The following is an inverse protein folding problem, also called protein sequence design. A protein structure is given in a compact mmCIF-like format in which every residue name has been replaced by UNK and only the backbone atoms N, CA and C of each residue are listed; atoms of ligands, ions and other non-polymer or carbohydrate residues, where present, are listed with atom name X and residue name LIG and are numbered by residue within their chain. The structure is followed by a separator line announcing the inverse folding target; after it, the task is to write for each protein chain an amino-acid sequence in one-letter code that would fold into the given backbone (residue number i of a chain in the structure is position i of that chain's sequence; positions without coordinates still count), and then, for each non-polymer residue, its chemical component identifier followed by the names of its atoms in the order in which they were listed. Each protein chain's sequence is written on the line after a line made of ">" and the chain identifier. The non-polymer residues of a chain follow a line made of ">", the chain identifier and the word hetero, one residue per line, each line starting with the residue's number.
data_IF_804423420787
#
_entry.id   IF_804423420787
#
_cell.length_a   1.000
_cell.length_b   1.000
_cell.length_c   1.000
_cell.angle_alpha   90.00
_cell.angle_beta   90.00
_cell.angle_gamma   90.00
#
_symmetry.space_group_name_H-M   'P 1'
#
loop_
_entity.id
_entity.type
_entity.pdbx_description
1 polymer ?
#
# COMPACT_ATOMS: atom_id res chain seq x y z
N UNK A 1 -11.30 22.34 4.42
CA UNK A 1 -12.32 21.12 3.96
C UNK A 1 -11.76 20.65 3.11
N UNK A 2 -10.79 20.99 2.35
CA UNK A 2 -9.91 19.82 1.42
C UNK A 2 -9.36 19.14 1.86
N UNK A 3 -8.31 18.99 3.03
CA UNK A 3 -7.36 18.55 3.58
C UNK A 3 -8.27 17.48 4.07
N UNK A 4 -9.42 17.40 4.48
CA UNK A 4 -10.41 16.15 5.55
C UNK A 4 -10.81 15.85 4.32
N UNK A 5 -11.62 15.88 3.07
CA UNK A 5 -11.55 14.86 1.71
C UNK A 5 -11.04 14.36 1.26
N UNK A 6 -9.13 14.47 1.72
CA UNK A 6 -8.27 13.35 1.15
C UNK A 6 -7.77 12.88 2.19
N UNK A 7 -8.02 13.19 3.68
CA UNK A 7 -8.24 11.93 4.30
C UNK A 7 -9.05 10.61 4.62
N UNK A 8 -10.41 11.56 4.16
CA UNK A 8 -11.33 10.37 3.79
C UNK A 8 -10.80 9.67 2.75
N UNK A 9 -11.02 9.64 1.86
CA UNK A 9 -10.48 9.43 0.07
C UNK A 9 -9.42 8.70 -0.14
N UNK A 10 -8.07 8.46 1.22
CA UNK A 10 -7.17 8.01 1.33
C UNK A 10 -7.55 6.86 2.14
N UNK A 11 -8.32 6.95 3.03
CA UNK A 11 -9.02 5.68 4.25
C UNK A 11 -9.56 4.72 3.09
N UNK A 12 -10.50 5.30 2.18
CA UNK A 12 -11.35 4.47 1.22
C UNK A 12 -10.70 3.85 0.24
N UNK A 13 -9.42 4.67 -0.18
CA UNK A 13 -8.24 3.72 -1.03
C UNK A 13 -7.95 2.57 -0.54
N UNK A 14 -7.52 2.51 0.59
CA UNK A 14 -6.41 2.05 1.50
C UNK A 14 -7.60 0.41 1.78
N UNK A 15 -9.14 0.97 2.19
CA UNK A 15 -10.00 -0.36 2.46
C UNK A 15 -10.69 -0.59 1.32
N UNK A 16 -10.68 -0.48 0.05
CA UNK A 16 -10.74 -0.91 -1.56
C UNK A 16 -9.61 -1.45 -2.09
N UNK A 17 -8.51 -0.94 -1.56
CA UNK A 17 -7.50 -1.70 -2.16
C UNK A 17 -7.13 -3.37 -0.82
N UNK A 18 -7.43 -3.28 0.41
CA UNK A 18 -7.29 -4.18 1.36
C UNK A 18 -8.38 -5.22 0.62
N UNK A 19 -9.76 -4.80 0.20
CA UNK A 19 -10.41 -5.76 -0.05
C UNK A 19 -10.68 -6.57 -1.12
N UNK A 20 -9.75 -5.66 -2.14
CA UNK A 20 -9.19 -6.27 -3.59
C UNK A 20 -7.81 -7.35 -3.22
N UNK A 21 -6.89 -7.07 -2.57
CA UNK A 21 -5.95 -8.06 -1.90
C UNK A 21 -7.16 -9.25 -1.20
N UNK A 22 -8.21 -9.00 -0.35
CA UNK A 22 -8.68 -10.82 0.20
C UNK A 22 -9.54 -11.00 -1.21
N UNK A 23 -9.50 -10.46 -2.34
CA UNK A 23 -10.74 -11.18 -3.32
C UNK A 23 -9.73 -11.98 -3.86
N UNK A 24 -8.88 -11.94 -4.41
CA UNK A 24 -7.58 -12.41 -5.28
C UNK A 24 -7.21 -13.61 -4.80
N UNK A 25 -7.33 -14.74 -6.21
CA UNK A 25 -6.65 -16.00 -6.02
C UNK A 25 -5.13 -16.48 -5.70
N UNK A 26 -4.40 -15.61 -6.33
CA UNK A 26 -2.93 -15.50 -6.50
C UNK A 26 -1.98 -14.65 -5.63
N UNK A 27 -1.32 -15.21 -4.71
CA UNK A 27 -0.61 -14.79 -4.11
C UNK A 27 0.21 -13.44 -4.60
N UNK A 28 0.76 -13.32 -5.72
CA UNK A 28 1.50 -12.74 -6.28
C UNK A 28 0.44 -10.94 -6.76
N UNK A 29 -0.24 -11.63 -7.12
CA UNK A 29 -1.49 -10.66 -7.13
C UNK A 29 -2.22 -10.02 -6.34
N UNK A 30 -2.15 -10.69 -5.09
CA UNK A 30 -2.14 -10.42 -3.88
C UNK A 30 -1.46 -9.27 -2.88
N UNK A 31 -0.39 -9.78 -3.96
CA UNK A 31 1.10 -8.66 -3.63
C UNK A 31 0.81 -7.17 -4.00
N UNK A 32 0.40 -7.67 -5.26
CA UNK A 32 0.57 -6.22 -5.81
C UNK A 32 -0.54 -5.10 -5.81
N UNK A 33 -1.90 -5.72 -5.35
CA UNK A 33 -2.81 -5.32 -4.84
C UNK A 33 -3.11 -4.45 -3.56
N UNK A 34 -2.59 -5.01 -2.79
CA UNK A 34 -1.76 -4.47 -1.27
C UNK A 34 -0.54 -3.54 -1.42
N UNK A 35 0.62 -3.88 -2.20
CA UNK A 35 1.37 -2.70 -2.71
C UNK A 35 1.01 -1.30 -2.73
N UNK A 36 -0.51 -1.69 -3.80
CA UNK A 36 -1.07 -0.15 -4.72
C UNK A 36 -1.86 0.61 -3.13
N UNK A 37 -2.35 -0.16 -2.75
CA UNK A 37 -3.00 0.11 -1.94
C UNK A 37 -2.69 1.08 -0.49
N UNK A 38 -1.53 0.46 -0.28
CA UNK A 38 -0.47 0.88 0.91
C UNK A 38 -0.08 1.86 0.08
N UNK A 39 1.01 2.32 -0.63
CA UNK A 39 1.59 3.37 -1.62
C UNK A 39 0.50 4.37 -1.84
N UNK A 40 -0.85 4.28 -2.96
CA UNK A 40 -1.85 5.53 -3.09
C UNK A 40 -2.34 5.88 -1.98
N UNK A 41 -2.85 4.87 -1.27
CA UNK A 41 -3.57 5.26 0.00
C UNK A 41 -2.69 5.93 1.23
N UNK A 42 -1.39 5.75 1.43
CA UNK A 42 -0.85 6.23 2.89
C UNK A 42 -0.09 7.53 1.89
N UNK A 43 0.04 7.79 0.76
CA UNK A 43 0.41 9.10 -0.23
C UNK A 43 -0.38 10.12 -0.24
N UNK A 44 -1.73 9.85 -0.37
CA UNK A 44 -3.11 10.43 -0.34
C UNK A 44 -3.37 10.74 1.04
N UNK A 45 -3.31 10.20 2.21
CA UNK A 45 -3.41 10.89 3.90
C UNK A 45 -2.29 11.36 3.82
N UNK A 46 -0.91 11.35 3.12
CA UNK A 46 0.24 11.95 3.81
C UNK A 46 0.11 13.18 3.07
N UNK A 47 -0.44 13.74 2.15
CA UNK A 47 -0.67 14.88 1.36
C UNK A 47 -1.65 15.84 1.96
N UNK A 48 -2.82 14.62 2.52
CA UNK A 48 -4.00 15.47 3.39
C UNK A 48 -3.57 15.86 4.69
N UNK A 49 -2.69 15.21 5.51
CA UNK A 49 -1.71 15.35 6.81
C UNK A 49 -0.71 16.80 6.40
N UNK A 50 -0.21 16.61 5.63
CA UNK A 50 0.83 17.84 5.19
C UNK A 50 -0.06 19.31 5.26
N UNK A 51 -1.19 19.15 4.37
CA UNK A 51 -2.12 20.51 4.19
C UNK A 51 -2.51 20.97 5.36
N UNK A 52 -2.62 20.04 6.54
CA UNK A 52 -3.24 19.97 7.50
C UNK A 52 -2.15 21.05 9.27
N UNK A 53 -1.19 20.28 9.23
CA UNK A 53 -0.09 20.63 9.51
C UNK A 53 0.93 20.85 9.04
N UNK A 54 1.66 22.31 8.50
CA UNK A 54 3.05 22.03 8.22
C UNK A 54 4.15 22.10 8.63
N UNK A 55 4.12 22.45 10.34
CA UNK A 55 5.17 21.67 11.27
C UNK A 55 5.77 20.37 10.87
N UNK A 56 4.88 19.55 10.71
CA UNK A 56 6.19 18.13 10.64
C UNK A 56 5.76 17.23 9.45
N UNK A 57 5.58 18.54 8.65
CA UNK A 57 6.37 17.81 6.80
C UNK A 57 6.98 16.47 6.71
N UNK A 58 8.72 17.29 7.50
CA UNK A 58 9.44 16.36 7.17
C UNK A 58 9.11 14.73 8.20
N UNK A 59 8.63 14.76 8.97
CA UNK A 59 7.95 13.27 9.74
C UNK A 59 7.43 12.89 8.53
N UNK A 60 6.37 13.31 7.87
CA UNK A 60 5.44 12.82 7.11
C UNK A 60 6.47 12.35 5.84
N UNK A 61 7.40 13.02 5.51
CA UNK A 61 8.28 12.93 3.94
C UNK A 61 9.03 11.27 4.56
N UNK A 62 9.60 10.98 5.83
CA UNK A 62 10.39 9.92 6.64
C UNK A 62 9.53 8.61 6.20
N UNK A 63 8.20 8.89 7.00
CA UNK A 63 7.35 8.39 6.49
C UNK A 63 6.83 7.45 5.26
N UNK A 64 6.76 8.85 4.33
CA UNK A 64 6.57 8.22 3.42
C UNK A 64 7.61 7.65 2.27
N UNK A 65 8.91 7.90 2.60
CA UNK A 65 9.79 7.40 2.21
C UNK A 65 10.09 6.07 2.79
N UNK A 66 10.03 5.77 4.15
CA UNK A 66 9.88 3.93 4.59
C UNK A 66 9.10 3.16 4.35
N UNK A 67 8.05 3.83 3.71
CA UNK A 67 6.63 2.86 3.44
C UNK A 67 7.24 2.14 1.69
N UNK A 68 7.55 3.08 0.74
CA UNK A 68 8.12 3.34 -0.34
C UNK A 68 9.26 1.92 -0.47
N UNK A 69 10.33 2.27 0.23
CA UNK A 69 11.16 1.07 0.98
C UNK A 69 10.93 -0.24 1.38
N UNK A 70 10.34 -0.20 2.23
CA UNK A 70 9.17 -1.74 2.78
C UNK A 70 8.20 -2.07 1.84
N UNK A 71 7.69 -1.64 0.93
CA UNK A 71 7.39 -2.56 -0.03
C UNK A 71 7.73 -3.10 -1.01
N UNK A 72 8.98 -2.89 -1.72
CA UNK A 72 10.25 -3.88 -2.71
C UNK A 72 10.76 -4.87 -1.39
N UNK A 73 10.61 -4.49 -0.02
CA UNK A 73 11.31 -5.58 0.40
C UNK A 73 10.77 -6.56 0.72
N UNK A 74 9.50 -6.53 1.50
CA UNK A 74 7.93 -7.06 1.57
C UNK A 74 7.81 -7.95 0.21
N UNK A 75 8.10 -7.26 -1.11
CA UNK A 75 7.69 -7.78 -1.89
C UNK A 75 8.16 -9.36 -2.34
N UNK A 76 9.80 -8.48 -2.18
CA UNK A 76 10.89 -9.40 -2.60
C UNK A 76 11.08 -10.92 -1.41
N UNK A 77 10.40 -10.68 -0.04
CA UNK A 77 10.82 -11.32 1.00
C UNK A 77 9.85 -12.79 0.55
N UNK A 78 8.45 -11.64 0.68
CA UNK A 78 7.05 -12.72 0.05
C UNK A 78 7.54 -13.86 -1.15
N UNK A 79 7.55 -13.09 -2.36
CA UNK A 79 8.05 -13.82 -3.32
C UNK A 79 9.10 -14.76 -3.63
N UNK A 80 10.27 -14.49 -2.65
CA UNK A 80 11.60 -15.21 -2.52
C UNK A 80 10.88 -16.48 -1.38
N UNK A 81 10.06 -16.80 -0.76
CA UNK A 81 9.58 -17.83 0.21
C UNK A 81 8.98 -18.55 -0.25
N UNK A 82 8.13 -18.21 -1.66
CA UNK A 82 7.02 -18.57 -2.00
C UNK A 82 7.53 -19.49 -3.06
N UNK A 83 8.80 -18.95 -3.85
CA UNK A 83 9.44 -19.53 -4.73
C UNK A 83 10.12 -20.67 -3.89
N UNK A 84 10.93 -20.80 -3.24
CA UNK A 84 11.26 -21.59 -2.02
C UNK A 84 10.42 -22.83 -1.44
N UNK A 85 9.03 -22.57 -1.23
CA UNK A 85 8.07 -23.88 -0.83
C UNK A 85 7.40 -23.66 -2.01
N UNK A 86 8.24 -23.66 -3.34
CA UNK A 86 7.23 -23.96 -4.81
C UNK A 86 5.49 -23.68 -4.63
N UNK A 87 5.34 -22.61 -4.52
CA UNK A 87 3.94 -22.18 -4.66
C UNK A 87 3.63 -21.73 -5.95
N UNK A 88 3.10 -22.45 -6.73
CA UNK A 88 2.79 -22.07 -7.88
C UNK A 88 1.94 -21.03 -8.29
N UNK A 89 2.54 -20.04 -9.21
CA UNK A 89 1.04 -18.64 -9.78
C UNK A 89 0.04 -19.80 -10.15
N UNK A 90 -0.78 -19.27 -9.25
CA UNK A 90 -2.29 -20.25 -10.10
C UNK A 90 -2.67 -19.48 -10.99
N UNK A 91 -2.43 -20.14 -12.18
CA UNK A 91 -3.18 -19.61 -13.20
C UNK A 91 -4.54 -19.41 -13.03
N UNK A 92 -5.41 -18.49 -13.80
CA UNK A 92 -6.86 -18.70 -13.57
C UNK A 92 -7.69 -18.73 -14.57
N UNK A 93 -7.66 -20.41 -14.45
CA UNK A 93 -8.53 -20.92 -14.89
C UNK A 93 -10.25 -20.44 -14.95
#
# INVERSE_FOLDING_TARGET
>A
MFANALLVLGGILIFLGSIGMLTQKDLYTRIQFGGIADTVGTFTVLIGLALKTQNEIFRFIIIGLLVLLIGPVLSHAIAHSAAYNKIRVKDNE
#
